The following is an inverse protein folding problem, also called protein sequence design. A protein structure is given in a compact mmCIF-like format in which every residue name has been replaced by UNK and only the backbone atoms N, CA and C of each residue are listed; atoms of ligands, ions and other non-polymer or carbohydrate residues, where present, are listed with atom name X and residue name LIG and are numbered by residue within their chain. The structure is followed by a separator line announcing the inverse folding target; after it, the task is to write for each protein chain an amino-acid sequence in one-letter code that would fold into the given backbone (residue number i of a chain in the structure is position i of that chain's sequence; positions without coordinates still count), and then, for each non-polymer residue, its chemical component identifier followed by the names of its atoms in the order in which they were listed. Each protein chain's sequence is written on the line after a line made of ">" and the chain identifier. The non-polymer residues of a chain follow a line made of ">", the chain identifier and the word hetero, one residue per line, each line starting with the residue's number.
data_IF_658662435563
#
_entry.id   IF_658662435563
#
_cell.length_a   1.000
_cell.length_b   1.000
_cell.length_c   1.000
_cell.angle_alpha   90.00
_cell.angle_beta   90.00
_cell.angle_gamma   90.00
#
_symmetry.space_group_name_H-M   'P 1'
#
loop_
_entity.id
_entity.type
_entity.pdbx_description
1 polymer ?
#
# COMPACT_ATOMS: atom_id res chain seq x y z
N UNK A 1 -7.98 -24.68 2.60
CA UNK A 1 -7.31 -23.41 3.36
C UNK A 1 -7.76 -22.02 2.93
N UNK A 2 -8.63 -21.00 4.15
CA UNK A 2 -9.32 -20.14 3.46
C UNK A 2 -8.67 -18.69 3.07
N UNK A 3 -9.16 -18.28 2.14
CA UNK A 3 -8.56 -17.38 1.60
C UNK A 3 -8.59 -16.17 2.31
N UNK A 4 -6.96 -15.69 2.94
CA UNK A 4 -7.27 -14.31 3.89
C UNK A 4 -7.43 -13.28 3.10
N UNK A 5 -8.19 -12.34 3.89
CA UNK A 5 -8.68 -11.09 3.52
C UNK A 5 -8.27 -9.63 4.10
N UNK A 6 -7.67 -8.98 3.07
CA UNK A 6 -6.83 -7.90 3.78
C UNK A 6 -7.69 -6.32 3.37
N UNK A 7 -9.15 -6.26 4.39
CA UNK A 7 -9.64 -5.28 3.81
C UNK A 7 -8.64 -3.97 4.24
N UNK A 8 -7.89 -3.39 5.15
CA UNK A 8 -7.26 -2.45 5.23
C UNK A 8 -6.17 -2.11 4.39
N UNK A 9 -5.51 -3.48 4.03
CA UNK A 9 -4.50 -3.19 2.63
C UNK A 9 -5.07 -3.14 1.61
N UNK A 10 -5.87 -3.72 1.18
CA UNK A 10 -6.74 -3.08 0.11
C UNK A 10 -7.53 -1.68 -0.04
N UNK A 11 -7.68 -1.43 1.25
CA UNK A 11 -8.47 -0.23 1.05
C UNK A 11 -6.99 1.15 1.28
N UNK A 12 -6.16 0.54 1.84
CA UNK A 12 -4.76 1.64 1.39
C UNK A 12 -4.13 1.44 0.27
N UNK A 13 -4.17 0.45 -0.37
CA UNK A 13 -3.46 0.20 -1.91
C UNK A 13 -4.56 1.33 -2.56
N UNK A 14 -6.07 1.13 -2.77
CA UNK A 14 -6.99 1.53 -3.86
C UNK A 14 -6.99 3.32 -3.19
N UNK A 15 -6.43 3.79 -2.28
CA UNK A 15 -5.97 5.20 -1.77
C UNK A 15 -4.87 6.10 -2.59
N UNK A 16 -4.20 5.23 -2.31
CA UNK A 16 -2.68 5.23 -2.55
C UNK A 16 -2.75 5.22 -4.17
N UNK A 17 -3.51 4.96 -5.21
CA UNK A 17 -3.83 4.71 -6.73
C UNK A 17 -5.10 5.87 -7.17
N UNK A 18 -5.71 6.09 -6.13
CA UNK A 18 -6.62 7.08 -6.37
C UNK A 18 -6.16 8.34 -6.02
N UNK A 19 -4.95 8.64 -5.20
CA UNK A 19 -4.47 9.87 -4.82
C UNK A 19 -3.15 10.07 -6.37
N UNK A 20 -2.73 9.12 -6.50
CA UNK A 20 -1.40 9.63 -7.71
C UNK A 20 -2.28 9.22 -9.36
N UNK A 21 -3.56 8.99 -9.41
CA UNK A 21 -4.50 9.49 -10.22
C UNK A 21 -4.85 10.85 -10.75
N UNK A 22 -4.95 11.72 -9.40
CA UNK A 22 -5.55 12.95 -9.23
C UNK A 22 -6.98 12.55 -8.95
N UNK A 23 -7.36 11.89 -8.64
CA UNK A 23 -9.06 11.55 -8.05
C UNK A 23 -9.05 11.84 -6.77
N UNK A 24 -8.09 11.90 -5.57
CA UNK A 24 -8.26 12.77 -4.23
C UNK A 24 -7.26 13.27 -4.28
N UNK A 25 -7.53 15.00 -4.28
CA UNK A 25 -6.33 16.18 -4.27
C UNK A 25 -5.40 16.06 -2.75
N UNK A 26 -4.40 15.79 -3.07
CA UNK A 26 -3.42 15.83 -2.13
C UNK A 26 -2.13 16.59 -1.94
N UNK A 27 -1.55 17.30 -1.44
CA UNK A 27 -0.22 17.64 -1.04
C UNK A 27 0.87 17.05 -2.12
N UNK A 28 1.67 17.65 -2.61
CA UNK A 28 2.39 16.80 -3.49
C UNK A 28 3.48 16.15 -2.78
N UNK A 29 4.14 16.00 -1.38
CA UNK A 29 4.29 15.25 -0.15
C UNK A 29 3.85 13.87 -0.26
N UNK A 30 2.42 13.77 -0.16
CA UNK A 30 1.11 12.72 -0.59
C UNK A 30 1.31 11.89 -1.25
N UNK A 31 1.73 13.20 -2.71
CA UNK A 31 1.64 12.25 -3.94
C UNK A 31 2.78 10.86 -3.81
N UNK A 32 3.74 12.02 -3.54
CA UNK A 32 5.04 11.14 -4.34
C UNK A 32 5.30 10.06 -3.03
N UNK A 33 4.39 9.92 -1.78
CA UNK A 33 4.70 9.11 -0.68
C UNK A 33 4.07 7.68 -1.57
N UNK A 34 2.60 7.58 -2.22
CA UNK A 34 1.57 7.09 -2.80
C UNK A 34 2.46 6.47 -3.91
N UNK A 35 2.73 6.99 -4.62
CA UNK A 35 3.81 6.44 -5.91
C UNK A 35 5.02 5.97 -5.49
N UNK A 36 5.30 6.04 -4.78
CA UNK A 36 7.10 5.48 -4.04
C UNK A 36 5.97 3.72 -3.46
N UNK A 37 5.25 4.18 -3.12
CA UNK A 37 4.84 2.68 -2.10
C UNK A 37 4.13 2.00 -3.15
N UNK A 38 3.55 2.58 -4.65
CA UNK A 38 3.26 1.57 -5.52
C UNK A 38 4.27 1.09 -6.27
N UNK A 39 5.38 1.86 -6.39
CA UNK A 39 6.94 1.64 -7.09
C UNK A 39 7.39 0.40 -6.53
N UNK A 40 7.57 0.79 -5.21
CA UNK A 40 7.78 -0.46 -4.38
C UNK A 40 6.95 -1.78 -4.41
N UNK A 41 6.10 -1.87 -4.39
CA UNK A 41 5.14 -3.04 -4.83
C UNK A 41 5.41 -3.62 -6.25
N UNK A 42 5.43 -2.64 -7.29
CA UNK A 42 5.84 -2.99 -8.40
C UNK A 42 7.53 -3.63 -8.59
N UNK A 43 8.41 -3.26 -7.79
CA UNK A 43 9.80 -3.69 -7.98
C UNK A 43 10.08 -4.81 -7.07
N UNK A 44 8.83 -5.45 -5.96
CA UNK A 44 9.27 -6.39 -4.95
C UNK A 44 9.14 -7.58 -6.05
N UNK A 45 8.62 -7.58 -7.54
CA UNK A 45 8.32 -8.71 -8.25
C UNK A 45 9.83 -9.17 -8.26
N UNK A 46 10.61 -8.55 -9.06
CA UNK A 46 12.18 -8.15 -9.05
C UNK A 46 12.43 -9.44 -8.28
N UNK A 47 13.63 -10.25 -8.61
CA UNK A 47 14.72 -11.05 -7.59
C UNK A 47 15.83 -9.89 -6.97
N UNK A 48 15.77 -9.17 -7.73
CA UNK A 48 16.86 -8.28 -7.21
C UNK A 48 16.17 -7.14 -6.09
N UNK A 49 14.88 -6.73 -5.87
CA UNK A 49 14.46 -6.18 -4.83
C UNK A 49 15.04 -6.71 -3.41
N UNK A 50 15.86 -5.82 -1.92
CA UNK A 50 15.41 -6.50 -1.42
C UNK A 50 14.65 -6.70 -0.42
N UNK A 51 13.32 -5.80 -0.65
CA UNK A 51 12.69 -5.69 0.44
C UNK A 51 11.06 -6.44 0.03
N UNK A 52 10.00 -7.14 0.91
CA UNK A 52 8.94 -7.78 0.03
C UNK A 52 7.79 -7.23 1.35
N UNK A 53 6.82 -6.49 1.00
CA UNK A 53 5.69 -6.09 1.14
C UNK A 53 4.73 -7.54 1.80
N UNK A 54 4.96 -7.54 3.66
CA UNK A 54 3.68 -8.25 4.30
C UNK A 54 2.56 -8.00 4.57
N UNK A 55 1.68 -8.21 3.85
CA UNK A 55 0.21 -7.98 3.81
C UNK A 55 -0.29 -8.34 5.26
N UNK A 56 -0.01 -9.47 6.26
CA UNK A 56 -0.21 -9.61 7.44
C UNK A 56 0.19 -8.89 7.95
N UNK A 57 1.39 -8.65 8.51
CA UNK A 57 2.26 -7.68 9.54
C UNK A 57 1.67 -6.13 9.30
N UNK A 58 1.34 -5.49 7.79
CA UNK A 58 0.34 -4.54 7.59
C UNK A 58 -0.97 -4.35 8.13
N UNK A 59 -1.78 -5.49 7.84
CA UNK A 59 -2.98 -5.84 8.27
C UNK A 59 -3.02 -5.48 9.57
N UNK A 60 -2.17 -5.98 10.14
CA UNK A 60 -2.07 -6.13 11.82
C UNK A 60 -1.67 -4.40 12.10
N UNK A 61 -1.05 -4.10 11.67
CA UNK A 61 -0.52 -2.49 12.03
C UNK A 61 -1.69 -1.23 11.61
N UNK A 62 -2.73 -1.46 10.61
CA UNK A 62 -3.49 -1.03 10.08
C UNK A 62 -4.37 -0.84 11.16
N UNK A 63 -4.93 -2.26 11.51
CA UNK A 63 -5.94 -2.25 12.45
C UNK A 63 -5.53 -2.09 13.92
N UNK A 64 -4.31 -1.94 14.06
CA UNK A 64 -3.77 -1.06 16.02
C UNK A 64 -4.30 0.41 15.58
N UNK A 65 -3.72 1.12 14.69
CA UNK A 65 -3.61 2.72 14.02
C UNK A 65 -5.43 3.01 14.44
N UNK A 66 -5.99 2.22 13.76
CA UNK A 66 -7.36 2.68 13.60
C UNK A 66 -8.19 2.29 15.25
N UNK A 67 -7.67 2.05 16.15
CA UNK A 67 -7.85 2.03 17.65
C UNK A 67 -8.03 3.20 18.10
#
# INVERSE_FOLDING_TARGET
>A
MSRKSYPNVNAANQYARDVVRGKIIACQFVIQACQRHLDDLMAEKSKSFRYRFDKDLAERAAKFIQL
#
